data_IF_510105672322
#
_entry.id   IF_510105672322
#
_cell.length_a   1.000
_cell.length_b   1.000
_cell.length_c   1.000
_cell.angle_alpha   90.00
_cell.angle_beta   90.00
_cell.angle_gamma   90.00
#
_symmetry.space_group_name_H-M   'P 1'
#
loop_
_entity.id
_entity.type
_entity.pdbx_description
1 polymer ?
#
# COMPACT_ATOMS: atom_id res chain seq x y z
N UNK A 1 0.17 -1.11 -4.53
CA UNK A 1 -0.60 0.33 -5.14
C UNK A 1 -1.03 -0.47 -6.58
N UNK A 2 -2.60 0.22 -6.68
CA UNK A 2 -3.85 -0.02 -7.19
C UNK A 2 -4.28 1.58 -8.26
N UNK A 3 -4.84 1.02 -9.25
CA UNK A 3 -5.28 2.37 -10.09
C UNK A 3 -5.89 3.14 -9.44
N UNK A 4 -6.32 3.15 -8.01
CA UNK A 4 -7.44 3.97 -7.28
C UNK A 4 -6.70 4.45 -6.18
N UNK A 5 -6.32 3.70 -5.57
CA UNK A 5 -5.35 3.98 -4.53
C UNK A 5 -4.19 3.07 -3.87
N UNK A 6 -3.50 3.55 -3.05
CA UNK A 6 -2.04 2.70 -2.31
C UNK A 6 -2.31 2.28 -0.58
N UNK A 7 -1.21 1.43 -0.75
CA UNK A 7 -1.16 1.27 0.69
C UNK A 7 0.63 1.01 0.63
N UNK A 8 0.85 1.74 2.01
CA UNK A 8 2.57 1.30 2.17
C UNK A 8 2.45 1.61 3.80
N UNK A 9 3.73 0.74 4.10
CA UNK A 9 4.20 0.47 5.60
C UNK A 9 5.27 1.66 5.36
N UNK A 10 5.82 1.98 6.41
CA UNK A 10 7.43 2.85 6.53
C UNK A 10 7.54 2.72 7.95
N UNK A 11 9.23 2.75 8.10
CA UNK A 11 9.91 2.86 9.32
C UNK A 11 9.88 4.60 9.28
N UNK A 12 9.22 5.08 10.13
CA UNK A 12 9.97 6.33 10.33
C UNK A 12 10.95 6.71 11.44
N UNK A 13 11.92 7.57 10.97
CA UNK A 13 13.13 8.12 11.90
C UNK A 13 11.89 8.66 13.65
N UNK A 14 12.66 8.94 14.56
CA UNK A 14 12.30 9.19 15.38
C UNK A 14 11.22 10.26 15.71
N UNK A 15 11.22 11.17 14.50
CA UNK A 15 10.46 12.26 14.54
C UNK A 15 9.85 12.08 13.09
N UNK A 16 8.70 11.84 12.76
CA UNK A 16 7.55 11.50 11.67
C UNK A 16 6.91 13.02 11.42
N UNK A 17 7.43 13.95 11.51
CA UNK A 17 6.22 15.80 11.30
C UNK A 17 6.16 16.04 9.97
N UNK A 18 7.07 15.29 9.20
CA UNK A 18 7.47 15.53 7.89
C UNK A 18 6.55 14.71 6.58
N UNK A 19 6.25 13.83 7.30
CA UNK A 19 5.35 12.86 6.45
C UNK A 19 4.08 12.82 5.94
N UNK A 20 3.46 14.27 6.48
CA UNK A 20 2.31 14.75 5.65
C UNK A 20 2.76 15.77 4.78
N UNK A 21 4.24 16.57 4.75
CA UNK A 21 4.64 17.26 3.74
C UNK A 21 4.58 16.61 2.60
N UNK A 22 5.66 15.20 2.91
CA UNK A 22 6.39 13.94 1.80
C UNK A 22 5.01 13.68 1.06
N UNK A 23 4.05 13.16 1.71
CA UNK A 23 2.98 12.94 0.80
C UNK A 23 2.45 13.83 0.60
N UNK A 24 2.32 15.21 0.67
CA UNK A 24 1.33 16.10 -0.23
C UNK A 24 2.34 16.34 -1.58
N UNK A 25 3.91 16.07 -1.16
CA UNK A 25 4.87 16.46 -2.32
C UNK A 25 4.54 15.74 -2.88
N UNK A 26 4.36 14.11 -3.22
CA UNK A 26 4.30 13.02 -4.13
C UNK A 26 3.13 12.99 -4.17
N UNK A 27 1.89 13.41 -3.58
CA UNK A 27 0.34 13.97 -4.30
C UNK A 27 0.77 15.13 -5.43
N UNK A 28 1.11 16.04 -5.20
CA UNK A 28 1.37 16.80 -5.94
C UNK A 28 2.34 16.75 -7.05
N UNK A 29 3.18 16.07 -7.18
CA UNK A 29 4.22 15.55 -8.47
C UNK A 29 3.73 14.56 -9.50
N UNK A 30 2.87 13.61 -8.45
CA UNK A 30 2.51 12.90 -9.37
C UNK A 30 0.88 12.72 -9.78
N UNK A 31 0.14 13.75 -9.50
CA UNK A 31 -0.96 14.45 -10.09
C UNK A 31 -0.61 15.11 -11.13
N UNK A 32 0.30 16.66 -11.15
CA UNK A 32 0.80 17.01 -11.93
C UNK A 32 1.32 15.81 -13.13
N UNK A 33 2.08 14.79 -13.23
CA UNK A 33 2.50 13.77 -14.36
C UNK A 33 1.42 13.38 -15.00
N UNK A 34 0.04 12.87 -14.06
CA UNK A 34 -0.74 12.07 -14.70
C UNK A 34 -1.88 13.35 -15.50
N UNK A 35 -2.26 14.48 -14.79
CA UNK A 35 -2.62 14.90 -15.70
C UNK A 35 -2.19 15.54 -17.06
N UNK A 36 -0.90 16.20 -16.82
CA UNK A 36 -0.22 15.92 -18.30
C UNK A 36 -0.49 14.60 -18.99
N UNK A 37 -0.16 13.33 -19.01
CA UNK A 37 -0.38 12.38 -19.53
C UNK A 37 -1.62 12.21 -20.24
N UNK A 38 -2.85 12.88 -19.45
CA UNK A 38 -4.18 12.27 -20.29
C UNK A 38 -4.39 13.30 -20.50
N UNK A 39 -3.87 14.75 -21.11
CA UNK A 39 -3.95 16.03 -21.05
C UNK A 39 -5.59 16.75 -20.38
N UNK A 40 -5.28 16.15 -18.74
CA UNK A 40 -6.49 17.12 -18.11
C UNK A 40 -5.97 17.64 -16.99
N UNK A 41 -5.96 18.75 -17.24
CA UNK A 41 -5.09 20.02 -16.35
C UNK A 41 -5.96 20.53 -15.60
N UNK A 42 -5.21 20.28 -13.78
CA UNK A 42 -6.44 20.93 -12.93
C UNK A 42 -7.48 19.82 -12.38
N UNK A 43 -7.49 18.49 -13.50
CA UNK A 43 -8.00 17.67 -12.27
C UNK A 43 -7.69 16.93 -11.17
N UNK A 44 -8.76 17.00 -10.22
CA UNK A 44 -8.02 16.34 -8.94
C UNK A 44 -8.19 15.02 -9.03
N UNK A 45 -6.38 14.30 -8.58
CA UNK A 45 -6.19 12.96 -8.88
C UNK A 45 -6.35 12.17 -7.50
N UNK A 46 -5.95 13.23 -6.67
CA UNK A 46 -5.76 12.69 -5.47
C UNK A 46 -6.17 12.79 -4.31
N UNK A 47 -6.82 12.33 -3.62
CA UNK A 47 -8.10 12.76 -2.26
C UNK A 47 -7.22 12.65 -0.81
N UNK A 48 -8.09 12.76 0.13
CA UNK A 48 -7.50 12.86 1.77
C UNK A 48 -6.65 11.09 1.92
N UNK A 49 -5.23 11.42 2.41
CA UNK A 49 -4.71 10.31 3.08
C UNK A 49 -5.18 9.83 4.29
N UNK A 50 -5.34 8.90 5.23
CA UNK A 50 -4.96 8.09 6.02
C UNK A 50 -3.78 7.70 6.73
N UNK A 51 -2.97 8.23 8.10
CA UNK A 51 -1.51 7.35 8.84
C UNK A 51 -2.37 6.75 9.86
N UNK A 52 -1.52 5.97 10.24
CA UNK A 52 -1.83 5.18 11.65
C UNK A 52 -0.25 4.91 12.09
N UNK A 53 -0.39 5.63 13.40
CA UNK A 53 0.59 5.48 14.30
C UNK A 53 0.78 4.06 14.29
N UNK A 54 1.88 3.03 14.40
CA UNK A 54 2.38 1.77 14.46
C UNK A 54 2.96 1.56 15.54
N UNK A 55 2.02 1.35 17.14
CA UNK A 55 3.10 1.38 18.47
C UNK A 55 3.14 -0.35 18.91
N UNK A 56 2.79 -1.74 18.23
CA UNK A 56 2.83 -2.04 18.55
C UNK A 56 3.05 -3.53 17.28
N UNK A 57 4.66 -4.49 17.99
CA UNK A 57 5.20 -5.00 16.43
C UNK A 57 3.86 -5.76 16.16
N UNK A 58 3.23 -7.14 16.87
CA UNK A 58 2.15 -7.45 16.14
C UNK A 58 0.78 -6.57 15.31
N UNK A 59 1.39 -5.77 15.62
CA UNK A 59 0.07 -4.83 14.81
C UNK A 59 0.77 -4.10 13.46
N UNK A 60 1.76 -4.39 13.71
CA UNK A 60 2.94 -3.49 12.39
C UNK A 60 3.67 -4.91 11.44
N UNK A 61 2.91 -6.19 11.74
CA UNK A 61 3.18 -7.89 11.63
C UNK A 61 1.82 -7.62 10.82
N UNK A 62 1.18 -7.34 11.14
CA UNK A 62 -0.40 -7.80 10.29
C UNK A 62 -0.73 -7.44 9.44
N UNK A 63 -0.65 -5.77 9.27
CA UNK A 63 -0.51 -4.77 8.54
C UNK A 63 0.27 -5.14 7.42
N UNK A 64 1.46 -5.34 7.39
CA UNK A 64 2.83 -5.81 6.93
C UNK A 64 1.82 -7.29 5.96
N UNK A 65 1.44 -8.21 6.04
CA UNK A 65 0.68 -9.22 5.71
C UNK A 65 -0.58 -8.42 5.22
N UNK A 66 -1.37 -7.31 5.26
CA UNK A 66 -2.42 -6.86 4.73
C UNK A 66 -2.33 -6.17 3.20
N UNK A 67 -0.74 -5.54 3.69
CA UNK A 67 -0.40 -4.57 2.39
C UNK A 67 0.52 -5.34 1.18
N UNK A 68 0.96 -6.97 1.90
CA UNK A 68 1.02 -7.96 0.72
C UNK A 68 0.06 -8.69 0.26
N UNK A 69 -0.92 -9.07 0.64
CA UNK A 69 -2.27 -9.69 0.51
C UNK A 69 -2.77 -8.62 -0.16
N UNK A 70 -3.27 -7.86 -0.18
CA UNK A 70 -4.11 -6.84 -0.62
C UNK A 70 -4.69 -7.38 -1.99
N UNK A 71 -4.25 -7.25 -3.19
CA UNK A 71 -4.16 -8.21 -4.07
C UNK A 71 -5.09 -8.95 -4.50
N UNK A 72 -4.75 -10.11 -3.51
CA UNK A 72 -5.48 -11.07 -3.52
C UNK A 72 -7.18 -10.78 -2.54
N UNK A 73 -6.83 -10.06 -1.60
CA UNK A 73 -7.86 -9.60 -1.08
C UNK A 73 -9.21 -8.80 -2.34
N UNK A 74 -8.35 -8.44 -3.02
CA UNK A 74 -9.02 -7.25 -4.38
C UNK A 74 -9.17 -8.45 -5.58
N UNK A 75 -8.70 -9.46 -5.08
CA UNK A 75 -9.46 -10.67 -6.24
C UNK A 75 -8.61 -10.31 -7.44
N UNK A 76 -7.64 -9.60 -7.48
CA UNK A 76 -6.69 -9.36 -8.65
C UNK A 76 -5.91 -10.47 -9.21
N UNK A 77 -5.08 -10.92 -8.30
CA UNK A 77 -4.19 -12.15 -8.46
C UNK A 77 -4.66 -13.40 -7.73
N UNK A 78 -4.48 -14.82 -7.84
CA UNK A 78 -4.67 -15.83 -6.87
C UNK A 78 -3.68 -15.90 -5.65
N UNK A 79 -2.73 -15.45 -6.03
CA UNK A 79 -1.50 -15.42 -4.87
C UNK A 79 -0.55 -13.72 -5.21
N UNK A 80 -0.34 -13.60 -3.74
CA UNK A 80 0.24 -12.53 -4.33
C UNK A 80 1.26 -11.50 -4.99
N UNK A 81 2.21 -12.71 -4.72
CA UNK A 81 3.57 -12.46 -5.77
C UNK A 81 3.36 -12.41 -7.50
N UNK A 82 2.32 -12.39 -7.65
CA UNK A 82 1.93 -12.18 -9.23
C UNK A 82 1.16 -10.77 -9.50
N UNK A 83 1.18 -10.04 -8.80
CA UNK A 83 0.91 -8.98 -8.59
C UNK A 83 2.23 -8.02 -8.71
N UNK A 84 2.32 -7.52 -9.98
CA UNK A 84 3.64 -6.73 -9.82
C UNK A 84 3.55 -5.39 -9.37
N UNK A 85 2.92 -4.96 -9.06
CA UNK A 85 2.73 -3.00 -8.48
C UNK A 85 2.87 -3.33 -6.96
N UNK A 86 3.15 -4.51 -6.19
CA UNK A 86 3.36 -5.07 -4.91
C UNK A 86 4.55 -5.42 -4.18
N UNK A 87 4.81 -5.27 -2.96
CA UNK A 87 6.20 -5.95 -2.70
C UNK A 87 5.82 -7.12 -1.90
N UNK A 88 5.50 -8.15 -1.92
CA UNK A 88 4.99 -9.26 -2.08
C UNK A 88 6.14 -9.84 -2.67
N UNK A 89 6.07 -9.84 -3.90
CA UNK A 89 7.30 -10.76 -4.96
C UNK A 89 9.08 -10.61 -4.42
N UNK A 90 9.30 -9.32 -4.68
CA UNK A 90 10.17 -9.39 -3.94
C UNK A 90 10.63 -9.47 -2.32
N UNK A 91 9.53 -9.42 -1.22
CA UNK A 91 9.74 -10.01 0.03
C UNK A 91 9.75 -11.77 -0.05
N UNK A 92 9.33 -12.07 -0.63
CA UNK A 92 9.50 -13.79 -0.59
C UNK A 92 10.98 -13.89 -1.39
N UNK A 93 10.91 -13.32 -1.88
CA UNK A 93 12.21 -13.49 -2.35
C UNK A 93 13.91 -12.92 -1.80
N UNK A 94 13.13 -12.38 -0.93
CA UNK A 94 14.90 -11.78 -0.48
C UNK A 94 14.50 -12.09 1.40
N UNK A 95 13.55 -12.88 1.57
CA UNK A 95 13.26 -13.44 3.14
C UNK A 95 13.24 -14.40 3.54
N UNK A 96 13.76 -15.34 4.55
CA UNK A 96 13.72 -16.39 5.06
C UNK A 96 12.44 -16.79 4.50
N UNK A 97 12.32 -18.38 3.99
CA UNK A 97 10.59 -19.08 3.92
C UNK A 97 10.25 -18.75 5.31
N UNK A 98 10.75 -19.09 6.19
CA UNK A 98 9.83 -19.38 7.62
C UNK A 98 9.62 -17.28 8.26
N UNK A 99 10.44 -16.38 7.68
CA UNK A 99 9.91 -15.39 8.02
C UNK A 99 8.47 -15.09 6.98
N UNK A 100 8.68 -15.10 5.72
CA UNK A 100 7.65 -15.36 5.05
C UNK A 100 5.92 -15.85 5.55
N UNK A 101 6.24 -17.52 5.74
CA UNK A 101 5.35 -17.80 6.61
C UNK A 101 4.62 -17.22 7.48
N UNK A 102 5.70 -17.00 8.47
CA UNK A 102 5.24 -16.19 9.98
C UNK A 102 4.38 -14.71 9.50
N UNK A 103 4.71 -14.24 8.99
CA UNK A 103 4.00 -13.27 8.42
C UNK A 103 3.04 -13.25 7.91
N UNK A 104 2.87 -13.80 6.71
CA UNK A 104 1.64 -14.39 5.85
C UNK A 104 0.42 -15.27 7.17
N UNK A 105 0.74 -15.53 8.06
CA UNK A 105 0.16 -16.40 9.60
C UNK A 105 -0.85 -14.77 9.89
N UNK A 106 -0.38 -14.06 10.29
CA UNK A 106 -0.54 -12.71 10.89
C UNK A 106 -2.23 -12.42 10.48
N UNK A 107 -2.91 -12.48 11.57
CA UNK A 107 -5.08 -12.31 10.90
C UNK A 107 -4.53 -11.28 10.28
N UNK A 108 -5.59 -10.51 9.62
CA UNK A 108 -5.87 -9.03 9.19
C UNK A 108 -7.52 -8.83 9.29
N UNK A 109 -8.52 -9.98 9.63
CA UNK A 109 -9.66 -9.30 9.92
C UNK A 109 -10.04 -8.42 11.24
N UNK A 110 -8.95 -7.96 11.92
CA UNK A 110 -9.08 -6.77 12.78
C UNK A 110 -8.46 -5.53 12.22
N UNK A 111 -7.99 -5.58 11.02
CA UNK A 111 -7.46 -4.30 10.13
C UNK A 111 -8.53 -3.19 10.05
N UNK A 112 -8.99 -2.17 10.35
CA UNK A 112 -9.45 -1.53 10.23
C UNK A 112 -9.04 -0.36 9.33
N UNK A 113 -9.30 -0.67 8.11
CA UNK A 113 -8.99 0.30 6.84
C UNK A 113 -9.83 0.68 5.99
N UNK A 114 -10.41 1.44 5.42
CA UNK A 114 -11.06 2.06 4.80
C UNK A 114 -10.45 1.42 3.15
N UNK A 115 -10.89 0.20 2.93
CA UNK A 115 -10.34 -0.35 1.52
C UNK A 115 -11.99 -1.24 1.04
N UNK A 116 -12.53 -0.34 0.78
CA UNK A 116 -13.94 -1.38 -0.07
C UNK A 116 -13.90 -0.07 -1.16
N UNK A 117 -12.83 0.25 -1.75
CA UNK A 117 -12.42 0.35 -3.40
C UNK A 117 -12.56 -0.55 -4.56
N UNK A 118 -13.54 -0.52 -5.23
CA UNK A 118 -13.09 -1.64 -7.09
C UNK A 118 -11.98 -1.03 -7.49
N UNK A 119 -11.24 -2.14 -7.69
CA UNK A 119 -10.14 -2.40 -8.17
C UNK A 119 -10.63 -2.90 -9.36
N UNK A 120 -9.81 -2.27 -10.34
CA UNK A 120 -9.94 -3.01 -11.82
C UNK A 120 -9.01 -3.79 -12.20
N UNK A 121 -8.50 -4.73 -13.05
CA UNK A 121 -7.79 -5.42 -13.25
C UNK A 121 -7.32 -4.95 -14.50
N UNK A 122 -6.78 -3.47 -14.73
CA UNK A 122 -5.90 -3.11 -16.30
C UNK A 122 -4.95 -2.77 -16.04
N UNK A 123 -4.00 -3.95 -15.46
CA UNK A 123 -2.96 -3.78 -16.00
C UNK A 123 -1.84 -4.80 -15.95
#
# INVERSE_FOLDING_TARGET
MFSNHYHFIAHSPADASNLSDMLSLLHVKTAEWVNKLDAAPGRQVWFNFRETKLTHQRSYLARLNYVHQNAVKHGLVPVACQYPWCSAAWFERTASAAMVKSIYRFKTDRISVADEFEVTADW
#
